data_IF_939680030558
#
_entry.id   IF_939680030558
#
_cell.length_a   1.000
_cell.length_b   1.000
_cell.length_c   1.000
_cell.angle_alpha   90.00
_cell.angle_beta   90.00
_cell.angle_gamma   90.00
#
_symmetry.space_group_name_H-M   'P 1'
#
loop_
_entity.id
_entity.type
_entity.pdbx_description
1 polymer ?
#
# COMPACT_ATOMS: atom_id res chain seq x y z
N UNK A 1 -9.69 2.70 2.31
CA UNK A 1 -8.55 1.50 2.54
C UNK A 1 -7.33 1.83 3.42
N UNK A 2 -7.10 2.69 2.36
CA UNK A 2 -5.59 3.78 3.13
C UNK A 2 -5.63 5.01 3.87
N UNK A 3 -6.71 5.44 4.61
CA UNK A 3 -7.39 6.42 4.87
C UNK A 3 -6.56 7.25 6.21
N UNK A 4 -6.02 6.08 6.90
CA UNK A 4 -4.75 6.70 7.86
C UNK A 4 -3.19 7.03 7.34
N UNK A 5 -3.10 5.94 6.18
CA UNK A 5 -1.84 5.88 6.17
C UNK A 5 -1.13 6.95 5.17
N UNK A 6 -1.22 8.15 5.82
CA UNK A 6 -1.10 9.84 5.05
C UNK A 6 0.00 10.21 5.88
N UNK A 7 0.56 10.93 4.99
CA UNK A 7 2.08 11.47 4.77
C UNK A 7 1.87 12.75 4.78
N UNK A 8 2.78 13.42 5.63
CA UNK A 8 3.38 14.96 6.09
C UNK A 8 1.74 16.04 5.70
N UNK A 9 0.67 15.54 5.71
CA UNK A 9 -0.86 16.10 5.13
C UNK A 9 -2.18 15.23 6.12
N UNK A 10 -3.25 16.09 6.93
CA UNK A 10 -3.82 15.08 7.24
C UNK A 10 -5.17 14.71 6.06
N UNK A 11 -5.52 13.07 6.64
CA UNK A 11 -6.34 12.52 5.80
C UNK A 11 -7.45 13.73 5.30
N UNK A 12 -7.88 13.47 4.21
CA UNK A 12 -8.81 14.04 3.33
C UNK A 12 -10.11 13.46 3.23
N UNK A 13 -11.72 13.81 3.53
CA UNK A 13 -12.81 12.62 3.21
C UNK A 13 -13.65 13.40 2.20
N UNK A 14 -14.29 13.08 1.50
CA UNK A 14 -14.71 13.77 0.68
C UNK A 14 -16.31 13.99 1.33
N UNK A 15 -16.89 13.22 2.25
CA UNK A 15 -18.06 13.24 2.90
C UNK A 15 -17.69 14.66 4.07
N UNK A 16 -16.68 15.19 3.91
CA UNK A 16 -16.31 16.69 4.92
C UNK A 16 -16.42 17.58 3.79
N UNK A 17 -16.46 17.56 2.12
CA UNK A 17 -17.11 18.30 1.14
C UNK A 17 -18.25 18.79 1.15
N UNK A 18 -18.53 20.33 1.24
CA UNK A 18 -20.11 20.65 0.47
C UNK A 18 -20.84 19.81 -0.16
N UNK A 19 -21.88 19.36 -0.10
CA UNK A 19 -22.66 18.53 -1.16
C UNK A 19 -21.69 16.46 -1.01
N UNK A 20 -20.84 16.19 0.17
CA UNK A 20 -20.54 15.16 -0.13
C UNK A 20 -21.41 13.73 0.64
N UNK A 21 -22.00 14.37 1.38
CA UNK A 21 -22.93 13.42 2.35
C UNK A 21 -23.81 13.33 1.03
N UNK A 22 -23.85 14.22 0.47
CA UNK A 22 -25.54 13.65 -0.52
C UNK A 22 -25.57 12.88 -1.73
N UNK A 23 -24.21 13.05 -2.33
CA UNK A 23 -23.70 12.43 -3.92
C UNK A 23 -22.34 11.81 -3.35
N UNK A 24 -22.05 11.18 -2.53
CA UNK A 24 -20.97 10.59 -2.39
C UNK A 24 -20.63 9.18 -1.39
N UNK A 25 -19.85 8.28 -1.61
CA UNK A 25 -19.86 7.03 -1.26
C UNK A 25 -18.42 6.47 -0.46
N UNK A 26 -18.14 6.50 0.62
CA UNK A 26 -16.63 6.09 0.98
C UNK A 26 -16.78 4.76 1.67
N UNK A 27 -15.66 4.18 1.14
CA UNK A 27 -15.29 2.48 1.47
C UNK A 27 -14.00 2.45 2.56
N UNK A 28 -14.07 1.92 3.94
CA UNK A 28 -13.54 1.88 4.70
C UNK A 28 -13.11 0.68 4.64
N UNK A 29 -11.51 0.14 5.00
CA UNK A 29 -11.26 -1.11 5.44
C UNK A 29 -10.47 -0.80 6.68
N UNK A 30 -10.54 -2.20 7.62
CA UNK A 30 -9.37 -1.88 8.63
C UNK A 30 -8.67 -3.31 8.49
N UNK A 31 -8.02 -3.57 7.13
CA UNK A 31 -6.87 -4.18 6.82
C UNK A 31 -5.68 -3.34 6.52
N UNK A 32 -5.69 -2.05 6.45
CA UNK A 32 -4.32 -1.48 6.42
C UNK A 32 -4.47 -0.97 7.93
N UNK A 33 -5.18 0.19 8.34
CA UNK A 33 -5.25 1.44 9.36
C UNK A 33 -4.79 0.71 10.14
N UNK A 34 -5.42 -0.92 10.72
CA UNK A 34 -5.47 -2.12 11.96
C UNK A 34 -4.68 -2.93 11.79
N UNK A 35 -3.98 -3.05 10.54
CA UNK A 35 -3.27 -4.93 10.37
C UNK A 35 -4.42 -5.88 10.33
N UNK A 36 -5.32 -5.32 9.88
CA UNK A 36 -5.71 -6.65 9.93
C UNK A 36 -6.45 -6.80 8.82
N UNK A 37 -5.60 -7.19 7.92
CA UNK A 37 -6.17 -7.71 6.06
C UNK A 37 -6.58 -9.25 6.26
N UNK A 38 -6.31 -10.15 7.21
CA UNK A 38 -6.96 -11.89 7.11
C UNK A 38 -8.20 -11.60 8.06
N UNK A 39 -8.89 -10.24 8.51
CA UNK A 39 -10.08 -10.38 9.17
C UNK A 39 -11.23 -9.58 8.18
N UNK A 40 -11.34 -9.16 7.12
CA UNK A 40 -12.18 -8.85 5.82
C UNK A 40 -12.91 -8.39 6.35
N UNK A 41 -12.84 -7.19 7.19
CA UNK A 41 -13.73 -6.27 7.49
C UNK A 41 -13.53 -5.12 6.87
N UNK A 42 -14.60 -4.19 6.40
CA UNK A 42 -14.28 -2.87 6.32
C UNK A 42 -16.08 -2.33 6.00
N UNK A 43 -16.14 -1.03 5.95
CA UNK A 43 -17.49 -0.70 6.00
C UNK A 43 -17.65 0.91 5.14
N UNK A 44 -19.00 1.15 4.49
CA UNK A 44 -19.01 2.06 4.02
C UNK A 44 -20.52 3.50 4.29
N UNK A 45 -19.94 4.32 4.12
CA UNK A 45 -20.42 5.48 5.04
C UNK A 45 -20.58 6.76 3.66
N UNK A 46 -21.72 7.33 3.12
CA UNK A 46 -22.27 8.57 2.54
C UNK A 46 -23.47 8.72 2.32
N UNK A 47 -23.74 8.78 1.42
CA UNK A 47 -25.67 9.09 1.10
C UNK A 47 -26.33 8.31 1.77
N UNK A 48 -27.46 8.48 2.26
CA UNK A 48 -28.21 8.01 2.82
C UNK A 48 -29.16 6.55 2.18
N UNK A 49 -29.66 7.13 0.96
CA UNK A 49 -30.42 6.47 -0.28
C UNK A 49 -29.06 5.30 -0.59
N UNK A 50 -27.85 5.48 -0.82
CA UNK A 50 -27.31 4.78 -1.20
C UNK A 50 -26.61 3.52 -0.10
N UNK A 51 -26.61 3.85 0.87
CA UNK A 51 -26.54 3.00 2.17
C UNK A 51 -27.67 2.22 2.00
N UNK A 52 -28.49 2.62 1.67
CA UNK A 52 -30.31 1.97 2.17
C UNK A 52 -30.13 1.00 1.04
N UNK A 53 -30.17 1.08 -0.64
CA UNK A 53 -30.08 0.48 -1.67
C UNK A 53 -28.82 -0.58 -1.27
N UNK A 54 -27.61 -0.57 -0.71
CA UNK A 54 -26.60 -1.55 -0.45
C UNK A 54 -27.02 -2.02 0.54
N UNK A 55 -27.71 -1.66 2.04
CA UNK A 55 -27.98 -2.87 3.12
C UNK A 55 -28.99 -3.89 2.27
N UNK A 56 -30.26 -3.16 1.29
CA UNK A 56 -30.99 -4.40 1.05
C UNK A 56 -30.28 -5.41 0.06
N UNK A 57 -29.30 -5.12 -0.70
CA UNK A 57 -28.68 -5.83 -1.93
C UNK A 57 -27.54 -6.78 -0.88
N UNK A 58 -26.72 -6.38 0.27
CA UNK A 58 -26.32 -7.22 0.97
C UNK A 58 -27.34 -8.26 1.85
N UNK A 59 -28.35 -8.01 2.64
CA UNK A 59 -29.26 -9.08 3.45
C UNK A 59 -29.67 -10.14 2.07
N UNK A 60 -29.19 -10.02 0.84
CA UNK A 60 -29.47 -11.00 -0.24
C UNK A 60 -28.08 -11.90 -0.43
N UNK A 61 -27.05 -11.03 0.17
CA UNK A 61 -25.89 -12.00 -0.13
C UNK A 61 -25.29 -12.13 0.61
N UNK A 62 -25.05 -12.23 2.25
CA UNK A 62 -24.78 -12.71 3.04
C UNK A 62 -25.33 -12.42 4.59
N UNK A 63 -24.87 -13.23 5.73
CA UNK A 63 -25.89 -13.02 6.84
C UNK A 63 -25.22 -11.62 7.90
N UNK A 64 -24.21 -10.83 7.51
CA UNK A 64 -23.75 -9.66 8.32
C UNK A 64 -22.36 -10.02 8.40
N UNK A 65 -21.33 -9.25 9.20
CA UNK A 65 -19.82 -9.77 9.45
C UNK A 65 -19.81 -9.91 11.13
N UNK A 66 -19.21 -11.06 10.91
CA UNK A 66 -18.65 -11.77 12.02
C UNK A 66 -18.75 -11.03 13.51
N UNK A 67 -19.79 -10.81 14.52
CA UNK A 67 -19.78 -10.00 15.71
C UNK A 67 -18.54 -9.60 16.41
N UNK A 68 -17.86 -10.73 17.05
CA UNK A 68 -16.41 -10.68 17.34
C UNK A 68 -14.92 -9.78 16.25
N UNK A 69 -15.65 -9.71 15.03
CA UNK A 69 -14.24 -9.11 14.75
C UNK A 69 -14.92 -7.54 14.36
N UNK A 70 -16.14 -7.28 14.01
CA UNK A 70 -16.82 -5.90 14.70
C UNK A 70 -16.45 -5.19 16.00
N UNK A 71 -16.84 -6.39 17.26
CA UNK A 71 -16.20 -5.57 18.45
C UNK A 71 -14.83 -5.54 18.66
N UNK A 72 -13.69 -6.03 17.59
CA UNK A 72 -12.23 -5.95 17.77
C UNK A 72 -11.99 -4.76 16.79
N UNK A 73 -12.80 -4.35 15.51
CA UNK A 73 -13.07 -3.24 15.04
C UNK A 73 -13.16 -1.98 15.62
N UNK A 74 -14.15 -1.98 16.68
CA UNK A 74 -14.53 -0.54 17.27
C UNK A 74 -13.65 -0.60 18.30
N UNK A 75 -13.02 -1.43 18.93
CA UNK A 75 -11.97 -0.95 19.91
C UNK A 75 -10.52 -0.60 19.40
N UNK A 76 -10.15 -1.00 17.97
CA UNK A 76 -8.87 -0.49 17.07
C UNK A 76 -9.58 1.12 16.62
N UNK A 77 -10.49 1.23 16.48
CA UNK A 77 -11.09 2.31 15.52
C UNK A 77 -11.12 3.66 17.14
N UNK A 78 -11.56 3.34 18.15
CA UNK A 78 -11.37 3.67 19.41
C UNK A 78 -9.90 4.26 19.72
N UNK A 79 -9.30 3.69 19.87
CA UNK A 79 -7.57 3.83 19.83
C UNK A 79 -7.05 4.67 18.31
N UNK A 80 -6.79 5.56 18.37
CA UNK A 80 -6.18 6.19 17.35
C UNK A 80 -4.85 6.01 17.34
N UNK A 81 -4.27 6.09 18.55
CA UNK A 81 -2.91 5.50 18.53
C UNK A 81 -2.40 4.22 17.24
N UNK A 82 -3.10 3.73 17.84
CA UNK A 82 -2.72 2.69 16.77
C UNK A 82 -2.74 2.47 15.61
N UNK A 83 -3.59 3.06 14.62
CA UNK A 83 -3.33 4.03 13.11
C UNK A 83 -2.06 4.88 13.31
N UNK A 84 -1.67 5.68 14.23
CA UNK A 84 -0.72 6.38 13.93
C UNK A 84 0.42 5.78 14.39
N UNK A 85 0.61 4.39 15.24
CA UNK A 85 1.89 4.10 15.17
C UNK A 85 1.95 3.24 13.53
N UNK A 86 1.28 2.48 13.88
CA UNK A 86 0.96 1.79 11.75
C UNK A 86 1.63 2.87 10.94
N UNK A 87 1.02 4.15 10.73
CA UNK A 87 0.99 5.08 10.41
C UNK A 87 3.19 5.43 10.13
N UNK A 88 3.30 6.11 11.23
CA UNK A 88 4.55 6.04 11.64
C UNK A 88 5.98 4.97 11.05
N UNK A 89 5.00 3.61 11.34
CA UNK A 89 5.76 2.80 11.14
C UNK A 89 6.70 2.58 9.43
N UNK A 90 5.40 2.28 8.83
CA UNK A 90 5.49 2.67 7.10
C UNK A 90 6.24 3.89 6.50
N UNK A 91 6.02 4.80 7.40
CA UNK A 91 6.79 6.29 6.86
C UNK A 91 8.23 6.17 6.94
N UNK A 92 8.61 5.23 8.48
CA UNK A 92 10.20 4.88 8.43
C UNK A 92 10.71 4.12 7.28
N UNK A 93 9.95 3.11 6.80
CA UNK A 93 10.45 2.09 6.59
C UNK A 93 10.25 2.75 4.71
N UNK A 94 9.65 2.99 4.36
CA UNK A 94 9.14 3.64 3.36
C UNK A 94 10.69 5.24 2.69
N UNK A 95 10.35 5.59 3.99
CA UNK A 95 11.88 6.97 3.68
C UNK A 95 13.38 5.91 3.73
N UNK A 96 13.55 4.86 4.64
CA UNK A 96 14.95 4.40 3.90
C UNK A 96 14.58 3.46 2.78
N UNK A 97 13.82 2.88 2.40
CA UNK A 97 13.29 2.54 1.01
C UNK A 97 13.30 3.38 -0.58
N UNK A 98 12.75 4.44 -0.13
CA UNK A 98 13.31 5.53 -1.19
C UNK A 98 14.78 5.50 -1.40
N UNK A 99 15.57 5.80 0.04
CA UNK A 99 17.06 5.73 -0.24
C UNK A 99 17.67 4.75 -0.83
N UNK A 100 17.46 3.04 -0.18
CA UNK A 100 18.27 2.11 -1.22
C UNK A 100 17.49 2.29 -2.36
N UNK A 101 16.22 2.20 -3.15
CA UNK A 101 16.24 2.56 -4.60
C UNK A 101 16.92 3.54 -4.95
N UNK A 102 16.79 4.50 -4.64
CA UNK A 102 17.79 5.99 -5.70
C UNK A 102 18.91 5.26 -5.43
N UNK A 103 19.63 5.02 -4.95
CA UNK A 103 21.51 4.31 -4.79
C UNK A 103 21.64 3.15 -5.74
N UNK A 104 20.15 2.44 -5.91
CA UNK A 104 20.23 1.55 -7.48
C UNK A 104 19.82 2.04 -9.06
N UNK A 105 19.84 3.60 -8.47
CA UNK A 105 19.49 4.36 -10.01
C UNK A 105 17.72 4.41 -10.44
N UNK A 106 16.90 4.02 -9.39
CA UNK A 106 15.70 4.29 -9.77
C UNK A 106 15.15 6.01 -9.21
N UNK A 107 14.37 6.61 -10.37
CA UNK A 107 13.67 7.46 -10.13
C UNK A 107 12.33 7.56 -9.23
N UNK A 108 12.57 8.13 -7.96
CA UNK A 108 11.62 7.39 -6.88
C UNK A 108 11.57 8.85 -5.88
N UNK A 109 10.13 8.86 -5.71
CA UNK A 109 9.79 10.19 -4.50
C UNK A 109 9.12 9.10 -2.99
N UNK A 110 9.42 9.97 -1.76
CA UNK A 110 8.10 9.39 -0.87
C UNK A 110 6.74 9.78 -1.16
N UNK A 111 5.81 9.30 -1.01
CA UNK A 111 4.54 9.19 -1.66
C UNK A 111 4.10 10.23 -0.09
N UNK A 112 2.66 10.59 -0.70
CA UNK A 112 1.54 11.21 0.41
C UNK A 112 1.26 10.37 0.76
N UNK A 113 0.65 8.94 0.99
CA UNK A 113 0.00 8.01 1.53
C UNK A 113 0.42 6.69 0.98
N UNK A 114 -0.06 5.62 1.35
CA UNK A 114 0.22 4.13 1.44
C UNK A 114 0.86 3.75 2.35
N UNK A 115 1.30 2.44 1.56
CA UNK A 115 3.35 1.49 1.49
C UNK A 115 3.51 1.28 0.63
N UNK A 116 3.44 1.80 -0.38
CA UNK A 116 4.01 1.23 -1.84
C UNK A 116 4.79 2.42 -2.14
N UNK A 117 5.79 2.11 -3.10
CA UNK A 117 6.78 2.86 -4.09
C UNK A 117 6.18 2.48 -5.81
N UNK A 118 5.67 3.25 -6.35
CA UNK A 118 5.78 3.41 -7.57
C UNK A 118 7.07 4.13 -8.04
N UNK A 119 7.78 3.33 -9.14
CA UNK A 119 8.79 4.08 -9.37
C UNK A 119 8.61 2.80 -11.43
N UNK A 120 9.51 4.22 -11.61
CA UNK A 120 9.55 3.14 -13.60
C UNK A 120 9.89 2.34 -13.52
N UNK A 121 9.93 1.83 -14.32
CA UNK A 121 10.74 0.06 -15.13
C UNK A 121 11.84 0.62 -15.49
N UNK A 122 12.97 -0.26 -14.96
CA UNK A 122 14.51 0.05 -15.82
C UNK A 122 14.18 -0.61 -17.63
N UNK A 123 14.49 -0.25 -18.54
CA UNK A 123 14.40 -0.34 -19.48
C UNK A 123 15.57 -1.60 -19.91
N UNK A 124 16.04 -1.67 -18.93
CA UNK A 124 16.97 -3.12 -19.19
C UNK A 124 18.01 -3.76 -18.22
N UNK A 125 18.92 -4.26 -18.52
CA UNK A 125 19.88 -4.83 -17.29
C UNK A 125 21.07 -5.42 -18.21
N UNK A 126 22.38 -5.28 -18.24
CA UNK A 126 23.17 -5.81 -18.62
C UNK A 126 23.02 -5.55 -19.93
N UNK A 127 23.43 -6.96 -21.08
CA UNK A 127 22.64 -7.26 -22.47
C UNK A 127 21.74 -7.50 -22.59
N UNK A 128 20.81 -7.60 -21.64
CA UNK A 128 19.40 -7.66 -21.82
C UNK A 128 18.60 -6.26 -21.84
N UNK A 129 17.72 -6.12 -22.66
CA UNK A 129 16.46 -5.04 -22.78
C UNK A 129 14.98 -5.39 -21.96
N UNK A 130 14.36 -4.68 -21.52
CA UNK A 130 12.89 -4.36 -21.37
C UNK A 130 12.28 -3.92 -21.83
N UNK A 131 11.07 -4.65 -22.39
CA UNK A 131 9.83 -4.02 -23.32
C UNK A 131 8.76 -3.47 -22.11
N UNK A 132 8.29 -4.21 -20.98
CA UNK A 132 7.93 -4.28 -20.10
C UNK A 132 8.14 -3.65 -18.82
N UNK A 133 7.03 -3.60 -17.90
CA UNK A 133 7.50 -3.70 -16.34
C UNK A 133 7.66 -5.31 -16.11
N UNK A 134 6.76 -5.77 -16.82
CA UNK A 134 6.79 -7.56 -16.40
C UNK A 134 8.28 -8.17 -16.53
N UNK A 135 8.57 -7.77 -17.80
CA UNK A 135 10.10 -8.25 -18.24
C UNK A 135 11.08 -7.55 -16.95
N UNK A 136 10.66 -6.51 -17.09
CA UNK A 136 12.22 -6.03 -15.94
C UNK A 136 11.77 -6.95 -14.49
N UNK A 137 10.49 -6.70 -14.02
CA UNK A 137 9.81 -7.54 -12.56
C UNK A 137 10.37 -9.58 -12.89
N UNK A 138 10.20 -9.82 -14.00
CA UNK A 138 10.18 -11.38 -14.05
C UNK A 138 12.01 -11.18 -14.01
N UNK A 139 12.68 -10.62 -14.51
CA UNK A 139 14.15 -10.58 -15.02
C UNK A 139 15.09 -10.39 -12.85
N UNK A 140 13.84 -9.36 -12.45
CA UNK A 140 14.17 -8.88 -10.90
C UNK A 140 14.07 -10.52 -9.90
N UNK A 141 13.03 -10.64 -10.11
CA UNK A 141 12.32 -12.01 -9.14
C UNK A 141 13.35 -13.37 -9.69
N UNK A 142 13.53 -13.69 -11.26
CA UNK A 142 14.26 -14.86 -11.05
C UNK A 142 16.18 -14.90 -11.20
N UNK A 143 16.36 -13.66 -11.47
CA UNK A 143 17.79 -13.77 -11.36
C UNK A 143 18.53 -13.00 -9.78
N UNK A 144 17.17 -12.12 -9.13
CA UNK A 144 18.31 -11.03 -8.04
C UNK A 144 17.17 -11.38 -7.14
N UNK A 145 16.18 -12.34 -6.86
CA UNK A 145 15.17 -12.57 -6.03
C UNK A 145 14.35 -11.64 -5.61
N UNK A 146 14.51 -10.81 -6.24
CA UNK A 146 13.56 -9.50 -6.14
C UNK A 146 12.43 -9.14 -6.24
N UNK A 147 11.07 -9.18 -5.54
CA UNK A 147 9.69 -9.69 -5.55
C UNK A 147 8.96 -8.28 -5.96
N UNK A 148 8.94 -7.67 -6.98
CA UNK A 148 8.21 -6.38 -7.22
C UNK A 148 6.65 -6.80 -7.97
N UNK A 149 5.71 -5.87 -8.38
CA UNK A 149 4.74 -5.84 -9.00
C UNK A 149 4.98 -5.41 -10.21
N UNK A 150 4.35 -5.74 -11.16
CA UNK A 150 4.61 -5.19 -12.54
C UNK A 150 3.53 -3.94 -12.80
N UNK A 151 3.27 -2.61 -13.36
CA UNK A 151 1.84 -2.44 -13.76
C UNK A 151 2.62 -1.84 -15.23
N UNK A 152 1.48 -2.12 -16.38
CA UNK A 152 2.28 -1.22 -17.61
C UNK A 152 0.65 -1.12 -18.49
N UNK A 153 -0.65 -0.91 -17.64
CA UNK A 153 -1.32 -0.05 -18.44
C UNK A 153 -1.54 1.49 -19.01
N UNK A 154 -0.59 2.07 -18.10
CA UNK A 154 -0.63 3.15 -18.21
C UNK A 154 0.87 3.61 -18.98
N UNK A 155 2.17 3.26 -18.32
CA UNK A 155 2.93 3.30 -18.67
C UNK A 155 3.96 2.04 -17.76
N UNK A 156 5.35 1.53 -17.88
CA UNK A 156 5.82 0.60 -17.28
C UNK A 156 6.17 1.24 -16.17
N UNK A 157 6.14 0.62 -15.41
CA UNK A 157 6.40 1.19 -13.49
C UNK A 157 6.22 -0.15 -13.04
N UNK A 158 7.14 -0.57 -11.65
CA UNK A 158 7.32 -1.45 -10.67
C UNK A 158 6.62 -0.93 -9.69
N UNK A 159 6.17 -1.68 -8.65
CA UNK A 159 5.38 -1.56 -7.50
C UNK A 159 6.06 -1.80 -6.22
N UNK A 160 7.14 -1.44 -5.51
CA UNK A 160 7.69 -1.92 -4.08
C UNK A 160 6.33 -1.44 -3.02
N UNK A 161 6.86 -2.83 -1.78
CA UNK A 161 5.93 -2.40 -0.87
C UNK A 161 6.89 -2.80 0.58
N UNK A 162 6.61 -1.77 1.02
CA UNK A 162 7.09 -1.53 2.79
C UNK A 162 6.49 -2.54 3.76
N UNK A 163 5.95 -3.46 3.47
CA UNK A 163 5.61 -4.50 3.84
C UNK A 163 6.64 -5.94 4.34
N UNK A 164 7.78 -5.74 4.10
CA UNK A 164 8.80 -6.30 4.20
C UNK A 164 8.78 -7.20 5.95
N UNK A 165 8.94 -8.56 6.57
CA UNK A 165 9.42 -9.17 7.06
C UNK A 165 10.44 -8.73 7.94
N UNK A 166 10.36 -7.77 9.15
CA UNK A 166 11.57 -7.60 10.51
C UNK A 166 11.63 -7.78 11.84
N UNK A 167 11.91 -8.35 12.34
CA UNK A 167 11.79 -8.52 13.52
C UNK A 167 11.22 -7.25 14.52
N UNK A 168 12.33 -5.72 14.11
CA UNK A 168 11.97 -5.09 14.85
C UNK A 168 12.14 -3.50 13.78
N UNK A 169 12.10 -2.31 14.35
CA UNK A 169 12.57 -1.14 13.86
C UNK A 169 14.19 -0.97 13.34
N UNK A 170 14.87 -1.32 13.93
CA UNK A 170 16.49 -1.71 13.71
C UNK A 170 16.85 -2.89 12.59
N UNK A 171 15.98 -4.20 12.15
CA UNK A 171 16.41 -5.31 11.83
C UNK A 171 15.45 -4.53 10.50
N UNK A 172 14.65 -3.65 10.39
CA UNK A 172 14.32 -3.04 9.05
C UNK A 172 15.95 -2.87 8.02
N UNK A 173 17.00 -2.46 8.22
CA UNK A 173 18.14 -1.83 7.68
C UNK A 173 18.75 -3.44 7.69
N UNK A 174 18.62 -4.65 7.94
CA UNK A 174 19.23 -5.84 7.44
C UNK A 174 18.30 -6.71 6.35
N UNK A 175 17.18 -6.25 6.12
CA UNK A 175 16.08 -6.15 5.12
C UNK A 175 16.44 -5.54 3.73
N UNK A 176 16.77 -4.19 3.96
CA UNK A 176 16.67 -3.01 2.91
C UNK A 176 18.40 -2.85 2.89
N UNK A 177 19.33 -3.53 3.47
CA UNK A 177 20.59 -3.80 2.82
C UNK A 177 20.65 -5.16 2.12
N UNK A 178 20.03 -5.81 2.27
CA UNK A 178 19.57 -7.42 1.34
C UNK A 178 19.31 -6.88 -0.18
N UNK A 179 18.29 -6.02 0.31
CA UNK A 179 17.47 -5.35 -1.60
C UNK A 179 18.43 -4.67 -2.17
N UNK A 180 19.49 -3.53 -1.57
CA UNK A 180 20.26 -2.68 -2.31
C UNK A 180 21.44 -3.69 -2.41
N UNK A 181 22.00 -4.47 -2.38
CA UNK A 181 22.79 -5.68 -2.22
C UNK A 181 22.12 -6.41 -3.67
N UNK A 182 20.85 -6.89 -3.69
CA UNK A 182 20.52 -7.46 -5.11
C UNK A 182 20.66 -6.58 -6.01
N UNK A 183 19.92 -5.10 -5.67
CA UNK A 183 19.71 -4.25 -6.74
C UNK A 183 20.71 -3.77 -7.03
N UNK A 184 22.07 -3.51 -6.69
CA UNK A 184 23.42 -2.96 -6.85
C UNK A 184 23.68 -4.25 -8.10
N UNK A 185 23.83 -5.47 -7.60
CA UNK A 185 24.13 -6.62 -8.77
C UNK A 185 23.72 -6.78 -10.28
N UNK A 186 22.11 -5.67 -9.90
CA UNK A 186 21.50 -6.44 -11.19
C UNK A 186 21.39 -5.61 -12.69
N UNK A 187 22.31 -5.03 -12.62
CA UNK A 187 23.12 -3.77 -13.60
C UNK A 187 22.28 -3.05 -14.35
N UNK A 188 21.51 -2.79 -13.82
CA UNK A 188 20.21 -2.36 -14.47
C UNK A 188 20.58 -0.81 -15.16
N UNK A 189 19.40 -0.88 -16.16
CA UNK A 189 19.52 0.54 -16.86
C UNK A 189 18.53 1.26 -17.28
N UNK A 190 18.08 2.03 -16.89
CA UNK A 190 16.58 3.34 -17.08
C UNK A 190 16.52 4.21 -17.86
#
# INVERSE_FOLDING_TARGET
AYATLVYKRSPLSILSRPGGKDAAVELHSMSKSYNMTGWRLGFVAGSAQAIKAYAEVKDNIDSGQFKAIQLAACAGIADKTIADKITRHYERRLKKMVKCLRSAGFDVQMPGGTFYLYVPAPKGAGATDFHSAEEAADYLIRKHLVSTVPWDDVSSFLRFSATFESKDAKDDDRVLGELMARLSQAGLRF
#
